data_IF_265676139031
#
_entry.id   IF_265676139031
#
_cell.length_a   1.000
_cell.length_b   1.000
_cell.length_c   1.000
_cell.angle_alpha   90.00
_cell.angle_beta   90.00
_cell.angle_gamma   90.00
#
_symmetry.space_group_name_H-M   'P 1'
#
loop_
_entity.id
_entity.type
_entity.pdbx_description
1 polymer ?
#
# COMPACT_ATOMS: atom_id res chain seq x y z
N UNK A 1 -79.71 17.57 -23.23
CA UNK A 1 -78.89 16.94 -23.88
C UNK A 1 -77.56 16.59 -23.90
N UNK A 2 -77.33 15.84 -22.84
CA UNK A 2 -76.53 14.34 -23.11
C UNK A 2 -75.21 14.74 -23.49
N UNK A 3 -74.15 14.13 -23.06
CA UNK A 3 -74.01 13.51 -21.79
C UNK A 3 -72.62 13.28 -21.41
N UNK A 4 -72.23 12.53 -20.50
CA UNK A 4 -70.76 12.06 -19.38
C UNK A 4 -70.48 10.77 -20.72
N UNK A 5 -69.11 11.54 -20.47
CA UNK A 5 -68.01 10.19 -20.99
C UNK A 5 -67.02 10.38 -19.79
N UNK A 6 -67.02 9.92 -18.69
CA UNK A 6 -65.44 9.20 -18.18
C UNK A 6 -64.72 8.15 -18.76
N UNK A 7 -63.20 8.62 -19.34
CA UNK A 7 -62.08 7.64 -19.43
C UNK A 7 -61.03 7.74 -18.05
N UNK A 8 -61.29 6.91 -17.29
CA UNK A 8 -60.01 6.34 -16.14
C UNK A 8 -58.88 6.10 -16.81
N UNK A 9 -58.25 6.43 -16.95
CA UNK A 9 -56.83 5.50 -17.68
C UNK A 9 -55.52 5.87 -16.31
N UNK A 10 -55.79 4.80 -15.34
CA UNK A 10 -54.60 4.41 -14.47
C UNK A 10 -52.97 4.36 -14.69
N UNK A 11 -52.35 5.51 -14.65
CA UNK A 11 -50.48 5.70 -15.04
C UNK A 11 -50.44 5.56 -13.62
N UNK A 12 -50.25 3.72 -13.14
CA UNK A 12 -49.72 3.32 -12.11
C UNK A 12 -48.17 3.75 -11.92
N UNK A 13 -48.12 4.51 -10.24
CA UNK A 13 -46.93 4.82 -9.79
C UNK A 13 -46.18 3.76 -9.72
N UNK A 14 -44.82 3.99 -10.30
CA UNK A 14 -43.88 2.99 -10.16
C UNK A 14 -42.64 4.17 -9.52
N UNK A 15 -42.66 4.03 -8.56
CA UNK A 15 -41.98 4.77 -7.04
C UNK A 15 -41.12 3.61 -6.93
N UNK A 16 -40.08 3.15 -7.91
CA UNK A 16 -39.35 2.21 -7.77
C UNK A 16 -38.14 3.28 -7.62
N UNK A 17 -37.98 3.88 -5.72
CA UNK A 17 -36.41 4.12 -5.75
C UNK A 17 -36.11 2.69 -5.31
N UNK A 18 -35.03 2.18 -6.20
CA UNK A 18 -34.06 1.75 -6.38
C UNK A 18 -33.01 2.46 -5.43
N UNK A 19 -33.05 2.00 -4.40
CA UNK A 19 -31.51 2.29 -3.38
C UNK A 19 -30.64 1.22 -4.03
N UNK A 20 -29.93 2.34 -5.16
CA UNK A 20 -28.73 2.05 -5.89
C UNK A 20 -27.67 1.73 -4.40
N UNK A 21 -27.76 0.56 -3.71
CA UNK A 21 -27.07 0.27 -2.84
C UNK A 21 -25.31 0.55 -3.08
N UNK A 22 -24.92 1.92 -2.27
CA UNK A 22 -24.01 2.65 -2.11
C UNK A 22 -23.22 1.44 -1.70
N UNK A 23 -22.28 0.57 -2.85
CA UNK A 23 -21.12 -0.26 -2.13
C UNK A 23 -20.55 1.10 -2.23
N UNK A 24 -20.01 1.64 -1.15
CA UNK A 24 -19.29 3.01 -0.61
C UNK A 24 -17.87 1.71 -1.59
N UNK A 25 -17.29 1.28 -2.61
CA UNK A 25 -15.74 0.97 -2.47
C UNK A 25 -15.01 2.40 -2.01
N UNK A 26 -14.18 2.01 -1.19
CA UNK A 26 -13.44 3.40 -0.75
C UNK A 26 -12.45 2.75 -1.70
N UNK A 27 -12.49 4.03 -2.66
CA UNK A 27 -11.07 4.18 -3.96
C UNK A 27 -10.07 4.95 -2.88
N UNK A 28 -8.97 4.36 -3.26
CA UNK A 28 -8.06 4.92 -2.27
C UNK A 28 -7.53 6.27 -3.14
N UNK A 29 -8.14 7.15 -2.33
CA UNK A 29 -7.87 8.92 -3.27
C UNK A 29 -6.58 9.39 -2.95
N UNK A 30 -5.79 8.45 -1.83
CA UNK A 30 -4.16 8.93 -1.26
C UNK A 30 -3.53 8.43 -2.16
N UNK A 31 -3.56 7.30 -3.31
CA UNK A 31 -2.79 6.67 -4.18
C UNK A 31 -2.13 7.55 -4.93
N UNK A 32 -0.79 7.52 -5.23
CA UNK A 32 -0.09 8.42 -6.28
C UNK A 32 -0.50 8.74 -7.60
N UNK A 33 -0.55 9.45 -8.51
CA UNK A 33 -1.32 9.78 -9.74
C UNK A 33 -0.06 9.13 -10.55
N UNK A 34 0.80 8.36 -10.58
CA UNK A 34 1.50 8.16 -11.48
C UNK A 34 1.36 6.55 -11.33
N UNK A 35 0.28 6.03 -10.41
CA UNK A 35 -0.46 5.06 -10.87
C UNK A 35 -1.15 4.39 -11.75
N UNK A 36 -1.69 5.51 -12.48
CA UNK A 36 -2.68 5.63 -13.70
C UNK A 36 -1.96 5.32 -14.62
N UNK A 37 -2.45 4.29 -15.81
CA UNK A 37 -1.89 3.79 -17.24
C UNK A 37 -1.88 4.95 -18.25
N UNK A 38 -0.72 4.75 -18.67
CA UNK A 38 -0.32 5.96 -20.06
C UNK A 38 -1.73 6.14 -20.66
N UNK A 39 -2.40 5.30 -21.02
CA UNK A 39 -3.89 5.29 -22.48
C UNK A 39 -4.37 6.28 -21.43
N UNK A 40 -4.26 5.87 -19.71
CA UNK A 40 -5.10 7.27 -19.47
C UNK A 40 -4.78 8.59 -19.06
N UNK A 41 -3.49 8.72 -19.32
CA UNK A 41 -2.93 10.23 -19.13
C UNK A 41 -3.22 10.82 -20.06
N UNK A 42 -2.94 9.87 -21.55
CA UNK A 42 -3.42 10.54 -22.69
C UNK A 42 -4.69 11.11 -23.55
N UNK A 43 -5.56 9.95 -22.90
CA UNK A 43 -7.05 10.21 -22.40
C UNK A 43 -7.37 11.57 -21.74
N UNK A 44 -6.97 11.70 -20.31
CA UNK A 44 -6.85 13.77 -20.20
C UNK A 44 -6.37 14.27 -20.17
N UNK A 45 -4.78 13.90 -21.08
CA UNK A 45 -4.12 14.96 -21.52
C UNK A 45 -4.70 15.45 -23.22
N UNK A 46 -5.82 14.61 -23.48
CA UNK A 46 -6.31 15.03 -25.15
C UNK A 46 -7.37 16.16 -24.33
N UNK A 47 -8.36 15.19 -23.81
CA UNK A 47 -9.26 16.53 -22.90
C UNK A 47 -9.38 18.21 -22.78
N UNK A 48 -7.69 17.76 -21.78
CA UNK A 48 -7.48 18.89 -21.21
C UNK A 48 -6.50 20.28 -22.23
N UNK A 49 -6.45 19.38 -24.06
CA UNK A 49 -5.67 20.13 -24.39
C UNK A 49 -6.50 21.04 -25.37
N UNK A 50 -7.71 20.87 -24.74
CA UNK A 50 -8.71 21.41 -26.04
C UNK A 50 -8.69 22.71 -25.74
N UNK A 51 -8.24 23.99 -26.45
CA UNK A 51 -7.84 25.29 -26.51
C UNK A 51 -9.44 25.85 -26.11
N UNK A 52 -10.55 25.31 -26.90
CA UNK A 52 -11.75 25.90 -26.81
C UNK A 52 -12.45 25.69 -25.28
N UNK A 53 -11.88 24.58 -24.11
CA UNK A 53 -12.50 24.42 -23.17
C UNK A 53 -11.95 25.82 -22.10
N UNK A 54 -13.23 26.42 -21.23
CA UNK A 54 -12.40 27.82 -20.69
C UNK A 54 -11.52 27.68 -19.95
N UNK A 55 -11.32 26.46 -19.65
CA UNK A 55 -10.23 25.37 -18.24
C UNK A 55 -10.09 24.81 -18.69
N UNK A 56 -8.61 25.32 -19.52
CA UNK A 56 -7.38 24.07 -20.34
C UNK A 56 -6.33 23.46 -19.59
N UNK A 57 -5.28 23.12 -20.13
CA UNK A 57 -4.56 22.66 -19.46
C UNK A 57 -3.49 23.21 -18.46
N UNK A 58 -3.71 24.63 -19.07
CA UNK A 58 -2.35 25.63 -18.12
C UNK A 58 -3.38 26.03 -16.90
N UNK A 59 -4.38 25.74 -17.00
CA UNK A 59 -5.23 26.61 -15.90
C UNK A 59 -5.20 25.31 -14.77
N UNK A 60 -5.22 24.15 -15.07
CA UNK A 60 -4.40 22.76 -14.74
C UNK A 60 -3.14 23.08 -13.73
N UNK A 61 -1.96 23.50 -14.69
CA UNK A 61 -1.07 23.47 -14.65
C UNK A 61 -0.75 24.65 -13.32
N UNK A 62 -1.29 26.18 -13.73
CA UNK A 62 -1.23 26.96 -12.29
C UNK A 62 -1.99 26.11 -10.80
N UNK A 63 -2.56 25.24 -11.04
CA UNK A 63 -3.27 24.65 -9.41
C UNK A 63 -2.78 24.01 -9.13
N UNK A 64 -1.62 22.94 -10.21
CA UNK A 64 -0.72 22.23 -9.64
C UNK A 64 0.82 23.15 -9.22
N UNK A 65 0.66 24.42 -9.10
CA UNK A 65 2.18 24.92 -9.02
C UNK A 65 2.81 24.99 -10.11
N UNK A 66 2.37 25.00 -11.20
CA UNK A 66 3.15 25.43 -12.56
C UNK A 66 2.50 26.89 -13.30
N UNK A 67 2.06 27.97 -12.50
CA UNK A 67 1.13 28.92 -12.87
C UNK A 67 2.01 30.09 -13.64
N UNK A 68 3.50 29.85 -13.56
CA UNK A 68 4.57 30.75 -14.04
C UNK A 68 4.91 30.47 -15.57
N UNK A 69 4.36 31.87 -16.13
CA UNK A 69 4.56 32.26 -17.87
C UNK A 69 5.80 31.10 -18.54
N UNK A 70 6.73 31.02 -17.37
CA UNK A 70 8.29 30.38 -18.08
C UNK A 70 7.76 28.77 -18.06
N UNK A 71 7.24 28.28 -17.30
CA UNK A 71 6.76 26.72 -17.18
C UNK A 71 5.80 26.42 -17.64
N UNK A 72 4.55 27.63 -18.11
CA UNK A 72 3.89 27.11 -19.50
C UNK A 72 4.64 27.30 -20.60
N UNK A 73 5.25 28.00 -20.64
CA UNK A 73 6.16 28.54 -21.94
C UNK A 73 6.85 26.90 -21.91
N UNK A 74 7.78 26.72 -21.11
CA UNK A 74 8.73 25.33 -21.38
C UNK A 74 8.21 24.04 -21.42
N UNK A 75 6.67 23.88 -21.19
CA UNK A 75 5.67 22.46 -21.65
C UNK A 75 5.46 23.07 -23.17
N UNK A 76 5.16 24.20 -23.63
CA UNK A 76 5.03 24.04 -25.10
C UNK A 76 6.08 23.33 -25.88
N UNK A 77 7.09 24.47 -25.59
CA UNK A 77 8.74 24.82 -26.70
C UNK A 77 8.67 22.71 -26.15
N UNK A 78 8.72 22.28 -25.24
CA UNK A 78 9.38 20.65 -24.75
C UNK A 78 8.62 19.93 -25.79
N UNK A 79 6.94 19.83 -25.53
CA UNK A 79 6.57 19.60 -26.26
C UNK A 79 5.98 19.35 -27.61
N UNK A 80 6.56 20.34 -28.67
CA UNK A 80 6.57 20.59 -29.57
C UNK A 80 7.95 19.95 -30.24
N UNK A 81 9.18 19.58 -29.40
CA UNK A 81 10.52 18.93 -29.47
C UNK A 81 10.20 17.77 -29.79
N UNK A 82 9.13 16.99 -28.65
CA UNK A 82 8.82 15.48 -28.47
C UNK A 82 7.88 15.31 -29.79
N UNK A 83 7.17 15.85 -30.01
CA UNK A 83 5.66 15.91 -31.00
C UNK A 83 4.82 15.17 -29.78
N UNK A 84 4.73 15.19 -28.45
CA UNK A 84 3.73 15.62 -27.45
C UNK A 84 2.55 16.31 -27.28
N UNK A 85 1.64 16.33 -26.47
CA UNK A 85 0.59 17.22 -26.13
C UNK A 85 1.59 18.18 -24.56
N UNK A 86 1.50 19.13 -24.72
CA UNK A 86 1.45 19.90 -23.44
C UNK A 86 1.56 19.59 -21.98
N UNK A 87 -0.16 19.51 -22.05
CA UNK A 87 -0.85 18.62 -20.99
C UNK A 87 -0.47 17.35 -20.73
N UNK A 88 -0.01 15.75 -21.56
CA UNK A 88 0.76 15.31 -21.18
C UNK A 88 1.87 15.52 -20.53
N UNK A 89 3.15 16.30 -21.01
CA UNK A 89 4.55 16.60 -20.46
C UNK A 89 3.64 17.42 -18.50
N UNK A 90 2.77 18.30 -18.82
CA UNK A 90 2.77 18.76 -17.62
C UNK A 90 2.23 17.22 -16.18
N UNK A 91 1.06 16.35 -16.90
CA UNK A 91 0.98 15.07 -15.91
C UNK A 91 1.94 14.52 -15.62
N UNK A 92 3.09 13.61 -16.65
CA UNK A 92 3.96 12.71 -16.33
C UNK A 92 5.28 13.52 -15.33
N UNK A 93 5.54 15.26 -15.50
CA UNK A 93 6.23 15.73 -14.64
C UNK A 93 5.68 15.86 -13.14
N UNK A 94 4.46 15.83 -13.07
CA UNK A 94 3.30 16.67 -11.90
C UNK A 94 3.46 15.49 -11.45
N UNK A 95 3.26 14.26 -11.98
CA UNK A 95 3.19 12.80 -10.98
C UNK A 95 4.39 12.43 -10.31
N UNK A 96 5.41 13.08 -11.10
CA UNK A 96 6.70 12.31 -10.31
C UNK A 96 7.04 13.23 -8.80
N UNK A 97 6.07 14.83 -8.48
CA UNK A 97 6.33 15.41 -7.15
C UNK A 97 5.84 14.57 -5.96
N UNK A 98 7.00 15.25 -5.05
CA UNK A 98 6.15 14.22 -3.71
C UNK A 98 4.62 15.28 -3.43
N UNK A 99 3.51 14.06 -2.89
CA UNK A 99 1.80 14.72 -2.91
C UNK A 99 1.14 14.86 -4.19
N UNK A 100 2.09 14.15 -5.54
CA UNK A 100 0.54 14.34 -6.35
C UNK A 100 0.06 13.18 -6.34
N UNK A 101 -1.17 13.30 -5.58
CA UNK A 101 -2.15 12.11 -5.19
C UNK A 101 -3.29 12.46 -6.37
N UNK A 102 -3.84 11.13 -6.57
CA UNK A 102 -5.14 10.88 -7.13
C UNK A 102 -6.33 12.19 -6.66
N UNK A 103 -6.39 12.88 -5.50
CA UNK A 103 -7.02 13.35 -4.71
C UNK A 103 -6.96 14.89 -5.20
N UNK A 104 -5.60 14.90 -4.90
CA UNK A 104 -4.87 16.52 -5.22
C UNK A 104 -5.59 16.83 -6.66
N UNK A 105 -5.48 15.60 -7.64
CA UNK A 105 -6.24 15.89 -9.23
C UNK A 105 -7.31 16.12 -9.22
N UNK A 106 -8.38 15.20 -8.40
CA UNK A 106 -9.86 15.12 -8.59
C UNK A 106 -9.87 16.71 -7.81
N UNK A 107 -9.38 16.75 -7.03
CA UNK A 107 -9.50 18.64 -6.65
C UNK A 107 -9.48 19.83 -7.15
N UNK A 108 -8.17 19.74 -8.20
CA UNK A 108 -8.00 20.21 -8.58
C UNK A 108 -9.28 20.38 -9.83
N UNK A 109 -9.40 19.26 -10.49
CA UNK A 109 -9.87 19.62 -11.47
C UNK A 109 -12.00 19.46 -11.92
N UNK A 110 -12.13 19.61 -9.94
CA UNK A 110 -13.67 19.46 -9.31
C UNK A 110 -13.69 21.14 -9.31
N UNK A 111 -12.56 21.74 -8.42
CA UNK A 111 -12.45 23.43 -8.97
C UNK A 111 -12.42 24.20 -10.18
N UNK A 112 -12.49 23.37 -11.47
CA UNK A 112 -12.09 24.06 -12.68
C UNK A 112 -13.21 23.52 -13.15
N UNK A 113 -14.14 22.66 -12.36
CA UNK A 113 -15.53 22.43 -12.77
C UNK A 113 -15.94 21.84 -14.48
N UNK A 114 -14.62 20.45 -14.49
CA UNK A 114 -14.37 19.60 -15.59
C UNK A 114 -14.34 18.07 -15.26
N UNK A 115 -16.08 18.15 -15.28
CA UNK A 115 -16.12 16.86 -14.66
C UNK A 115 -16.37 15.67 -15.58
N UNK A 116 -16.32 16.08 -17.41
CA UNK A 116 -15.67 15.17 -18.21
C UNK A 116 -14.11 14.54 -18.02
N UNK A 117 -13.65 15.45 -17.70
CA UNK A 117 -11.61 14.88 -17.28
C UNK A 117 -11.86 14.44 -16.16
N UNK A 118 -12.77 14.26 -14.70
CA UNK A 118 -13.07 13.71 -13.84
C UNK A 118 -13.89 12.49 -13.89
N UNK A 119 -14.42 12.41 -14.84
CA UNK A 119 -15.39 10.77 -15.56
C UNK A 119 -13.80 10.01 -15.75
N UNK A 120 -13.32 10.40 -16.97
CA UNK A 120 -12.21 9.72 -17.00
C UNK A 120 -10.92 9.04 -15.75
N UNK A 121 -10.45 9.89 -15.03
CA UNK A 121 -9.41 9.86 -13.36
C UNK A 121 -10.56 8.53 -12.73
N UNK A 122 -12.05 8.73 -12.97
CA UNK A 122 -12.66 7.81 -11.82
C UNK A 122 -13.00 6.77 -12.66
N UNK A 123 -13.07 6.99 -13.78
CA UNK A 123 -13.14 5.14 -14.93
C UNK A 123 -11.63 4.63 -14.08
N UNK A 124 -10.78 5.66 -14.43
CA UNK A 124 -9.36 4.60 -14.03
C UNK A 124 -9.29 4.19 -12.91
N UNK A 125 -9.57 4.81 -11.75
CA UNK A 125 -9.47 4.44 -10.43
C UNK A 125 -9.95 3.13 -10.46
N UNK A 126 -11.59 3.25 -11.00
CA UNK A 126 -12.54 2.10 -10.81
C UNK A 126 -11.67 0.81 -11.31
N UNK A 127 -11.13 1.21 -12.69
CA UNK A 127 -10.55 0.28 -13.44
C UNK A 127 -9.57 -0.77 -12.81
N UNK A 128 -8.65 0.00 -11.49
CA UNK A 128 -7.52 -0.62 -10.88
C UNK A 128 -8.03 -1.48 -9.20
N UNK A 129 -7.58 -3.01 -9.31
CA UNK A 129 -7.81 -3.00 -7.99
C UNK A 129 -6.97 -4.18 -7.74
N UNK A 130 -7.19 -4.86 -6.32
CA UNK A 130 -6.14 -6.40 -6.10
C UNK A 130 -6.79 -7.06 -6.40
N UNK A 131 -6.42 -7.84 -7.09
CA UNK A 131 -7.32 -9.39 -7.37
C UNK A 131 -6.62 -10.26 -6.36
N UNK A 132 -7.58 -11.07 -5.58
CA UNK A 132 -6.69 -11.95 -4.54
C UNK A 132 -7.30 -13.56 -5.15
N UNK A 133 -6.54 -14.50 -4.90
CA UNK A 133 -6.58 -15.53 -5.64
C UNK A 133 -5.64 -16.94 -4.67
N UNK A 134 -6.36 -18.10 -4.35
CA UNK A 134 -5.51 -19.22 -3.85
C UNK A 134 -5.45 -20.30 -5.72
N UNK A 135 -4.23 -21.03 -4.95
CA UNK A 135 -4.22 -21.75 -6.03
C UNK A 135 -4.28 -23.30 -5.35
N UNK A 136 -4.99 -23.94 -5.76
CA UNK A 136 -5.23 -25.88 -5.33
C UNK A 136 -4.90 -26.64 -6.01
N UNK A 137 -3.11 -27.16 -5.60
CA UNK A 137 -2.28 -27.81 -6.51
C UNK A 137 -3.07 -29.54 -6.85
N UNK A 138 -2.18 -30.08 -7.13
CA UNK A 138 -2.65 -31.19 -8.16
C UNK A 138 -2.91 -32.08 -6.98
N UNK A 139 -2.83 -32.05 -5.84
CA UNK A 139 -2.63 -33.30 -4.59
C UNK A 139 -3.85 -32.54 -3.26
N UNK A 140 -4.39 -31.52 -3.98
CA UNK A 140 -5.89 -30.42 -3.46
C UNK A 140 -5.09 -29.93 -1.74
N UNK A 141 -3.81 -29.36 -2.09
CA UNK A 141 -3.05 -28.88 -1.12
C UNK A 141 -3.89 -27.04 -1.98
N UNK A 142 -4.19 -26.22 -0.76
CA UNK A 142 -4.54 -25.09 -0.96
C UNK A 142 -3.49 -24.17 -0.60
N UNK A 143 -2.64 -23.49 -1.68
CA UNK A 143 -1.59 -22.21 -0.98
C UNK A 143 -1.63 -21.16 -0.87
N UNK A 144 -1.28 -20.50 -0.04
CA UNK A 144 -1.46 -19.19 0.72
C UNK A 144 -1.96 -18.45 -0.30
N UNK A 145 -2.87 -17.45 0.26
CA UNK A 145 -3.87 -16.51 -0.57
C UNK A 145 -2.73 -15.07 -1.15
N UNK A 146 -2.31 -15.22 -2.45
CA UNK A 146 -2.05 -14.40 -3.50
C UNK A 146 -2.55 -13.18 -3.61
N UNK A 147 -1.74 -11.72 -3.39
CA UNK A 147 -2.85 -10.76 -3.83
C UNK A 147 -1.65 -10.26 -5.13
N UNK A 148 -2.68 -10.00 -6.46
CA UNK A 148 -1.95 -8.87 -7.53
C UNK A 148 -2.43 -7.62 -8.02
N UNK A 149 -2.02 -7.09 -8.39
CA UNK A 149 -2.52 -5.88 -8.41
C UNK A 149 -3.21 -5.72 -10.19
N UNK A 150 -4.08 -5.57 -10.33
CA UNK A 150 -4.44 -5.78 -11.86
C UNK A 150 -5.25 -4.51 -12.42
N UNK A 151 -4.91 -4.68 -13.52
CA UNK A 151 -6.44 -3.66 -14.44
C UNK A 151 -7.57 -4.37 -14.79
N UNK A 152 -8.56 -3.72 -14.81
CA UNK A 152 -10.04 -4.21 -14.93
C UNK A 152 -10.29 -4.31 -16.62
N UNK A 153 -9.68 -4.26 -17.39
CA UNK A 153 -9.57 -3.98 -18.80
C UNK A 153 -8.77 -4.97 -19.25
N UNK A 154 -8.10 -5.45 -18.30
CA UNK A 154 -6.84 -6.84 -18.81
C UNK A 154 -8.15 -7.72 -18.52
N UNK A 155 -7.08 -8.81 -19.42
CA UNK A 155 -7.87 -10.14 -18.83
C UNK A 155 -7.42 -10.83 -17.90
N UNK A 156 -7.79 -11.92 -17.32
CA UNK A 156 -7.40 -12.65 -16.37
C UNK A 156 -6.27 -13.24 -16.36
N UNK A 157 -5.93 -14.01 -17.85
CA UNK A 157 -4.56 -14.83 -18.07
C UNK A 157 -3.87 -13.56 -17.67
N UNK A 158 -3.72 -12.62 -18.77
CA UNK A 158 -2.70 -11.19 -18.48
C UNK A 158 -2.90 -10.91 -17.05
N UNK A 159 -3.79 -10.48 -16.35
CA UNK A 159 -3.23 -10.34 -15.35
C UNK A 159 -2.57 -10.97 -14.12
N UNK A 160 -2.93 -12.58 -14.04
CA UNK A 160 -2.38 -13.30 -13.41
C UNK A 160 -0.83 -14.13 -13.90
N UNK A 161 -0.64 -13.64 -14.96
CA UNK A 161 0.54 -14.48 -16.01
C UNK A 161 2.15 -13.88 -15.15
N UNK A 162 2.18 -13.14 -14.71
CA UNK A 162 3.54 -13.05 -14.23
C UNK A 162 3.68 -13.75 -12.74
N UNK A 163 2.25 -13.57 -11.76
CA UNK A 163 2.35 -14.28 -10.39
C UNK A 163 2.36 -15.75 -10.39
N UNK A 164 1.61 -16.26 -11.56
CA UNK A 164 1.75 -17.95 -12.00
C UNK A 164 2.66 -18.30 -12.09
N UNK A 165 3.72 -17.52 -12.84
CA UNK A 165 5.08 -17.81 -13.64
C UNK A 165 6.47 -17.81 -12.26
N UNK A 166 6.24 -16.72 -11.60
CA UNK A 166 7.22 -17.05 -10.11
C UNK A 166 6.57 -18.29 -9.69
N UNK A 167 5.67 -18.76 -9.53
CA UNK A 167 5.11 -19.69 -9.01
C UNK A 167 5.56 -21.35 -9.66
N UNK A 168 5.80 -21.12 -10.78
CA UNK A 168 6.12 -22.14 -11.65
C UNK A 168 4.93 -23.08 -12.37
N UNK A 169 3.79 -22.29 -11.87
CA UNK A 169 2.34 -22.34 -12.54
C UNK A 169 2.33 -22.23 -13.72
N UNK A 170 1.61 -22.84 -14.69
CA UNK A 170 1.18 -22.47 -15.66
C UNK A 170 -0.67 -22.17 -16.21
N UNK A 171 -1.04 -20.86 -16.65
CA UNK A 171 -2.38 -21.18 -17.06
C UNK A 171 -3.20 -22.52 -17.43
N UNK A 172 -2.73 -22.56 -18.49
CA UNK A 172 -3.06 -24.10 -19.62
C UNK A 172 -3.13 -25.36 -18.25
N UNK A 173 -2.59 -24.84 -16.90
CA UNK A 173 -2.83 -26.41 -16.21
C UNK A 173 -3.64 -26.60 -15.12
N UNK A 174 -4.34 -24.92 -15.07
CA UNK A 174 -5.41 -24.38 -13.90
C UNK A 174 -6.74 -24.42 -14.72
N UNK A 175 -7.92 -24.58 -13.84
CA UNK A 175 -9.07 -23.63 -13.85
C UNK A 175 -9.75 -22.75 -13.26
N UNK A 176 -10.55 -21.84 -13.55
CA UNK A 176 -11.16 -21.18 -12.62
C UNK A 176 -12.41 -21.64 -11.88
N UNK A 177 -12.03 -21.96 -10.44
CA UNK A 177 -13.28 -22.63 -9.95
C UNK A 177 -14.48 -21.39 -9.90
N UNK A 178 -15.29 -21.45 -10.05
CA UNK A 178 -16.75 -20.40 -10.47
C UNK A 178 -17.31 -20.62 -8.78
N UNK A 179 -16.75 -19.40 -8.25
CA UNK A 179 -17.51 -18.93 -6.31
C UNK A 179 -19.13 -19.54 -6.65
N UNK A 180 -19.48 -20.26 -5.49
CA UNK A 180 -20.60 -20.63 -5.54
C UNK A 180 -21.88 -19.56 -5.18
N UNK A 181 -21.61 -18.35 -5.72
CA UNK A 181 -22.62 -17.28 -5.68
C UNK A 181 -22.30 -16.17 -7.06
N UNK A 182 -22.36 -17.09 -8.14
CA UNK A 182 -22.49 -16.48 -10.00
C UNK A 182 -23.56 -16.38 -9.92
N UNK A 183 -24.03 -15.46 -10.14
CA UNK A 183 -26.12 -15.80 -10.96
C UNK A 183 -25.68 -16.22 -11.68
N UNK A 184 -26.43 -16.98 -12.25
CA UNK A 184 -26.31 -18.33 -13.18
C UNK A 184 -25.62 -18.17 -15.00
N UNK A 185 -25.68 -16.53 -15.30
CA UNK A 185 -25.09 -16.14 -16.46
C UNK A 185 -23.76 -15.95 -16.76
N UNK A 186 -23.15 -15.89 -15.67
CA UNK A 186 -21.75 -15.30 -16.12
C UNK A 186 -20.71 -16.13 -15.96
N UNK A 187 -20.34 -16.93 -16.68
CA UNK A 187 -19.13 -17.88 -17.20
C UNK A 187 -17.94 -16.75 -16.49
N UNK A 188 -16.78 -17.46 -15.71
CA UNK A 188 -15.85 -16.69 -15.66
C UNK A 188 -15.00 -17.61 -16.51
N UNK A 189 -14.13 -16.93 -17.62
CA UNK A 189 -12.81 -17.58 -17.99
C UNK A 189 -11.42 -16.98 -18.07
N UNK A 190 -10.60 -17.56 -18.17
CA UNK A 190 -9.17 -16.49 -18.73
C UNK A 190 -9.15 -15.41 -19.49
N UNK A 191 -9.97 -15.83 -20.40
CA UNK A 191 -10.39 -14.35 -21.42
C UNK A 191 -10.79 -13.44 -20.74
N UNK A 192 -11.74 -13.63 -19.73
CA UNK A 192 -12.59 -12.63 -19.09
C UNK A 192 -11.92 -11.39 -18.95
N UNK A 193 -12.90 -10.41 -18.78
CA UNK A 193 -12.19 -8.98 -18.15
C UNK A 193 -11.97 -9.44 -16.60
N UNK A 194 -10.68 -9.03 -15.93
CA UNK A 194 -10.62 -8.78 -14.68
C UNK A 194 -11.35 -8.29 -13.89
N UNK A 195 -11.96 -7.08 -14.35
CA UNK A 195 -13.32 -6.63 -13.60
C UNK A 195 -14.49 -7.43 -13.51
N UNK A 196 -14.92 -8.38 -13.99
CA UNK A 196 -16.09 -9.21 -13.37
C UNK A 196 -15.72 -10.53 -12.22
N UNK A 197 -14.72 -10.03 -11.53
CA UNK A 197 -14.18 -10.67 -10.60
C UNK A 197 -13.55 -9.82 -9.49
N UNK A 198 -13.61 -8.77 -9.58
CA UNK A 198 -13.41 -7.11 -8.35
C UNK A 198 -14.12 -7.21 -7.42
N UNK A 199 -13.65 -7.58 -5.97
CA UNK A 199 -13.49 -7.85 -4.45
C UNK A 199 -14.17 -9.48 -4.76
N UNK A 200 -13.63 -10.49 -5.62
CA UNK A 200 -14.18 -11.75 -4.61
C UNK A 200 -12.33 -12.08 -4.86
N UNK A 201 -12.58 -13.45 -3.71
CA UNK A 201 -11.58 -14.17 -4.13
C UNK A 201 -11.26 -15.44 -5.39
N UNK A 202 -10.23 -15.32 -6.05
CA UNK A 202 -10.57 -16.33 -7.22
C UNK A 202 -9.84 -17.73 -6.19
N UNK A 203 -10.50 -18.84 -7.05
CA UNK A 203 -10.23 -20.23 -6.63
C UNK A 203 -9.30 -20.92 -8.00
N UNK A 204 -8.06 -21.01 -7.80
CA UNK A 204 -7.11 -21.64 -9.19
C UNK A 204 -7.67 -23.22 -8.81
N UNK A 205 -7.92 -23.92 -9.67
CA UNK A 205 -7.25 -25.63 -9.08
C UNK A 205 -7.35 -26.50 -10.72
N UNK A 206 -6.09 -27.23 -10.01
CA UNK A 206 -5.22 -28.02 -10.74
C UNK A 206 -6.11 -28.54 -11.60
N UNK A 207 -5.49 -28.77 -13.02
CA UNK A 207 -6.84 -29.49 -13.68
C UNK A 207 -7.15 -31.00 -13.37
N UNK A 208 -6.11 -31.96 -13.28
CA UNK A 208 -5.86 -33.34 -12.45
C UNK A 208 -6.57 -33.39 -11.37
N UNK A 209 -7.32 -32.44 -10.60
CA UNK A 209 -7.92 -32.36 -9.32
C UNK A 209 -9.46 -31.64 -9.78
N UNK A 210 -10.02 -32.02 -10.22
CA UNK A 210 -11.66 -31.39 -10.14
C UNK A 210 -12.44 -31.34 -9.09
N UNK A 211 -13.36 -30.35 -9.03
CA UNK A 211 -13.87 -30.19 -7.95
C UNK A 211 -14.74 -31.42 -7.46
N UNK A 212 -14.83 -31.90 -5.86
CA UNK A 212 -16.04 -32.84 -5.71
C UNK A 212 -17.20 -32.64 -6.35
N UNK A 213 -17.47 -33.29 -7.05
CA UNK A 213 -18.78 -33.62 -7.31
C UNK A 213 -19.57 -33.27 -6.54
N UNK A 214 -20.43 -32.34 -6.79
CA UNK A 214 -21.75 -32.05 -6.02
C UNK A 214 -22.58 -32.85 -5.32
N UNK A 215 -22.58 -33.80 -6.35
CA UNK A 215 -23.24 -34.88 -6.12
C UNK A 215 -23.09 -36.11 -5.40
N UNK A 216 -22.06 -35.53 -4.50
CA UNK A 216 -21.44 -36.61 -3.62
C UNK A 216 -21.70 -35.99 -1.86
N UNK A 217 -21.83 -34.68 -2.21
CA UNK A 217 -21.94 -34.02 -0.78
C UNK A 217 -23.43 -33.71 -0.22
N UNK A 218 -24.09 -34.70 -1.14
CA UNK A 218 -25.52 -34.87 -0.25
C UNK A 218 -26.31 -36.44 -0.02
N UNK A 219 -25.16 -37.42 0.15
CA UNK A 219 -25.72 -38.43 0.07
C UNK A 219 -24.75 -39.52 1.07
N UNK A 220 -24.08 -38.47 2.07
CA UNK A 220 -22.89 -39.43 3.23
C UNK A 220 -23.80 -39.29 4.41
N UNK A 221 -25.18 -40.05 4.75
CA UNK A 221 -25.63 -40.81 6.14
C UNK A 221 -24.11 -40.59 7.06
N UNK A 222 -24.71 -40.11 8.13
CA UNK A 222 -23.77 -40.39 9.49
C UNK A 222 -23.53 -41.57 9.95
N UNK A 223 -22.48 -42.45 9.65
CA UNK A 223 -21.98 -43.48 10.79
C UNK A 223 -22.16 -42.89 12.08
N UNK A 224 -22.40 -44.20 12.55
CA UNK A 224 -22.58 -43.34 13.85
C UNK A 224 -21.03 -43.85 14.90
N UNK A 225 -21.27 -42.78 15.84
CA UNK A 225 -19.51 -42.74 16.73
C UNK A 225 -19.39 -44.30 17.26
N UNK A 226 -18.61 -44.79 16.81
CA UNK A 226 -17.30 -45.83 17.48
C UNK A 226 -16.21 -44.89 18.44
N UNK A 227 -16.30 -44.97 19.42
CA UNK A 227 -15.52 -45.17 20.23
C UNK A 227 -14.43 -46.38 20.00
N UNK A 228 -13.01 -46.23 20.09
CA UNK A 228 -12.26 -46.93 20.52
C UNK A 228 -10.46 -46.81 19.92
N UNK A 229 -9.90 -46.57 21.48
CA UNK A 229 -8.25 -46.81 21.64
C UNK A 229 -7.49 -47.82 20.68
N UNK A 230 -6.33 -46.21 20.89
CA UNK A 230 -5.07 -46.85 21.07
C UNK A 230 -4.34 -47.90 20.30
N UNK A 231 -3.43 -47.74 19.25
CA UNK A 231 -1.85 -48.10 19.34
C UNK A 231 -0.85 -47.30 18.30
N UNK A 232 0.30 -46.44 18.19
CA UNK A 232 1.01 -45.80 17.77
C UNK A 232 2.50 -46.97 17.86
N UNK A 233 2.69 -47.07 16.55
CA UNK A 233 3.95 -48.14 16.55
C UNK A 233 5.06 -46.97 16.38
N UNK A 234 6.11 -47.26 16.96
CA UNK A 234 7.39 -46.85 16.58
C UNK A 234 8.16 -46.21 15.04
N UNK A 235 8.25 -44.86 14.83
CA UNK A 235 8.90 -44.88 13.26
C UNK A 235 10.33 -44.95 14.03
N UNK A 236 11.06 -45.84 13.08
CA UNK A 236 12.39 -45.99 12.91
C UNK A 236 13.19 -45.34 11.98
N UNK A 237 13.96 -44.48 12.34
CA UNK A 237 14.98 -43.61 11.64
C UNK A 237 16.01 -44.23 10.19
N UNK A 238 15.76 -44.21 8.69
CA UNK A 238 16.81 -44.15 8.27
C UNK A 238 17.95 -43.36 8.19
N UNK A 239 19.20 -44.09 7.96
CA UNK A 239 20.78 -43.31 7.87
C UNK A 239 20.54 -42.79 6.53
N UNK A 240 21.43 -41.44 6.39
CA UNK A 240 22.86 -41.16 5.47
C UNK A 240 22.45 -41.08 3.80
N UNK A 241 22.32 -39.96 3.20
CA UNK A 241 22.44 -39.87 2.06
C UNK A 241 23.86 -39.00 2.02
N UNK A 242 24.93 -39.08 1.25
CA UNK A 242 26.37 -38.07 1.09
C UNK A 242 25.81 -37.28 0.10
N UNK A 243 26.48 -36.17 0.53
CA UNK A 243 26.67 -35.17 -0.51
C UNK A 243 27.70 -35.03 -1.61
N UNK A 244 27.76 -34.83 -2.77
CA UNK A 244 28.81 -35.10 -3.75
C UNK A 244 28.91 -33.56 -4.05
N UNK A 245 29.93 -33.17 -4.12
CA UNK A 245 30.05 -31.74 -5.12
C UNK A 245 30.32 -31.92 -6.24
N UNK A 246 30.07 -31.55 -7.08
CA UNK A 246 31.58 -31.07 -8.14
C UNK A 246 31.27 -28.82 -8.10
N UNK A 247 32.87 -28.33 -7.93
CA UNK A 247 33.79 -28.16 -8.93
C UNK A 247 33.45 -27.59 -9.90
N UNK A 248 33.54 -25.98 -10.30
CA UNK A 248 34.21 -25.80 -11.08
C UNK A 248 34.11 -25.55 -12.12
N UNK A 249 34.15 -23.96 -12.63
CA UNK A 249 34.10 -23.39 -14.43
C UNK A 249 33.88 -21.61 -13.86
N UNK A 250 35.18 -21.27 -13.93
CA UNK A 250 35.25 -19.81 -15.49
C UNK A 250 34.52 -18.18 -15.16
N UNK A 251 35.38 -17.84 -14.67
CA UNK A 251 35.31 -16.21 -14.77
C UNK A 251 35.02 -16.18 -15.92
N UNK A 252 34.76 -14.91 -16.67
CA UNK A 252 35.58 -13.85 -16.73
C UNK A 252 34.91 -12.39 -16.67
N UNK A 253 35.46 -11.62 -16.68
CA UNK A 253 35.57 -9.98 -17.01
C UNK A 253 34.99 -8.89 -16.42
N UNK A 254 35.60 -8.03 -15.45
CA UNK A 254 35.82 -6.83 -15.01
C UNK A 254 35.25 -6.06 -15.79
N UNK A 255 34.17 -4.99 -15.78
CA UNK A 255 34.45 -3.86 -16.16
C UNK A 255 33.72 -2.93 -15.22
N UNK A 256 34.67 -1.74 -14.88
CA UNK A 256 34.38 -0.56 -13.84
C UNK A 256 33.25 0.24 -14.29
N UNK A 257 32.15 -0.01 -12.92
CA UNK A 257 31.53 1.37 -13.44
C UNK A 257 31.71 2.05 -12.08
N UNK A 258 31.83 3.31 -11.84
CA UNK A 258 32.47 4.45 -10.98
C UNK A 258 31.45 4.56 -9.63
N UNK A 259 32.45 5.08 -9.22
CA UNK A 259 32.36 5.30 -7.27
C UNK A 259 31.28 6.24 -7.17
N UNK A 260 30.01 5.41 -6.82
CA UNK A 260 28.52 6.07 -6.39
C UNK A 260 28.71 7.24 -4.24
N UNK A 261 29.11 8.15 -4.20
CA UNK A 261 29.32 8.92 -3.59
C UNK A 261 28.29 8.42 -2.23
N UNK A 262 28.77 7.91 -0.97
CA UNK A 262 27.85 7.26 -0.31
C UNK A 262 27.51 8.39 0.68
N UNK A 263 25.76 8.75 -0.15
CA UNK A 263 25.09 9.20 0.99
C UNK A 263 24.68 8.46 2.19
N UNK A 264 25.21 8.87 3.40
CA UNK A 264 24.49 8.55 4.62
C UNK A 264 23.23 8.33 4.63
N UNK A 265 22.34 7.26 5.30
CA UNK A 265 21.16 7.02 5.53
C UNK A 265 20.29 8.06 5.72
N UNK A 266 19.52 9.21 4.80
CA UNK A 266 18.67 10.01 5.25
C UNK A 266 17.56 9.61 5.97
N UNK A 267 17.76 9.83 7.70
CA UNK A 267 16.57 9.14 8.29
C UNK A 267 15.84 10.13 8.04
N UNK A 268 14.25 9.90 8.54
CA UNK A 268 13.11 10.71 7.68
C UNK A 268 13.07 12.05 9.29
N UNK A 269 13.73 12.65 8.52
CA UNK A 269 13.97 14.35 9.58
C UNK A 269 12.84 14.74 10.10
N UNK A 270 11.84 13.97 10.36
CA UNK A 270 10.39 14.10 11.16
C UNK A 270 10.95 13.70 12.99
N UNK A 271 12.51 13.41 12.80
CA UNK A 271 12.86 13.79 14.22
C UNK A 271 13.69 15.05 14.49
N UNK A 272 13.05 15.99 15.01
CA UNK A 272 13.18 16.69 15.72
C UNK A 272 14.83 17.54 16.03
N UNK A 273 15.24 18.23 15.36
CA UNK A 273 16.51 19.15 15.63
C UNK A 273 16.33 18.70 17.41
N UNK A 274 16.92 18.23 18.50
CA UNK A 274 17.07 17.81 19.79
C UNK A 274 17.97 18.53 19.73
N UNK A 275 17.68 19.51 20.82
CA UNK A 275 19.45 20.01 21.71
C UNK A 275 20.11 18.96 22.46
N UNK A 276 21.17 18.57 22.11
CA UNK A 276 22.07 17.49 22.49
C UNK A 276 21.96 17.15 23.73
N UNK A 277 21.15 16.45 24.11
CA UNK A 277 21.44 15.53 25.32
C UNK A 277 22.24 14.48 24.94
N UNK A 278 23.80 14.77 24.82
CA UNK A 278 24.27 13.50 24.66
C UNK A 278 24.08 12.62 25.83
N UNK A 279 24.26 11.18 24.86
CA UNK A 279 23.94 10.17 25.91
C UNK A 279 24.94 9.70 26.47
N UNK A 280 25.39 10.41 27.50
CA UNK A 280 26.57 9.84 28.69
C UNK A 280 26.14 8.06 29.42
N UNK A 281 25.10 7.85 28.84
CA UNK A 281 24.77 6.82 29.62
C UNK A 281 25.20 5.39 28.99
N UNK A 282 26.62 5.10 29.62
CA UNK A 282 27.23 3.63 29.38
C UNK A 282 26.42 2.68 30.24
N UNK A 283 24.77 2.63 30.27
CA UNK A 283 24.29 1.40 30.80
C UNK A 283 23.47 0.42 30.27
N UNK A 284 23.72 -0.28 31.00
CA UNK A 284 23.89 -2.33 30.67
C UNK A 284 22.77 -2.52 29.15
N UNK A 285 23.29 -2.17 28.10
CA UNK A 285 22.05 -3.03 26.68
C UNK A 285 21.84 -4.21 27.02
N UNK A 286 22.30 -4.56 28.21
CA UNK A 286 22.06 -6.29 28.52
C UNK A 286 20.07 -6.39 28.85
N UNK A 287 19.92 -5.32 29.51
CA UNK A 287 18.29 -5.27 29.25
C UNK A 287 17.42 -4.78 27.77
N UNK A 288 18.00 -4.29 26.76
CA UNK A 288 17.70 -4.15 25.51
C UNK A 288 17.20 -5.50 24.71
N UNK A 289 18.48 -6.69 24.88
CA UNK A 289 18.73 -7.75 24.58
C UNK A 289 17.30 -8.75 24.37
N UNK A 290 15.90 -8.44 25.05
CA UNK A 290 14.89 -9.01 24.98
C UNK A 290 13.88 -7.99 24.43
N UNK A 291 13.76 -7.09 23.83
CA UNK A 291 13.03 -5.98 23.13
C UNK A 291 12.59 -7.08 21.60
N UNK A 292 10.93 -6.87 21.77
CA UNK A 292 10.74 -7.34 20.22
C UNK A 292 10.71 -6.69 19.41
N UNK A 293 11.60 -7.71 17.74
CA UNK A 293 12.45 -7.49 16.87
C UNK A 293 13.33 -6.61 17.20
N UNK A 294 14.78 -7.17 18.05
CA UNK A 294 15.44 -6.33 18.48
C UNK A 294 16.63 -6.69 17.35
N UNK A 295 17.66 -6.09 16.95
CA UNK A 295 18.62 -6.46 16.27
C UNK A 295 19.85 -5.81 15.92
N UNK A 296 20.85 -6.29 17.33
CA UNK A 296 21.74 -5.78 17.95
C UNK A 296 23.38 -5.59 16.78
N UNK A 297 23.41 -6.47 16.09
CA UNK A 297 24.38 -6.49 15.02
C UNK A 297 23.87 -6.10 13.42
N UNK A 298 22.72 -5.71 13.36
CA UNK A 298 22.38 -4.84 12.18
C UNK A 298 22.99 -3.77 11.95
N UNK A 299 23.48 -3.01 11.19
CA UNK A 299 23.94 -2.21 10.52
C UNK A 299 23.57 -0.98 10.42
N UNK A 300 23.67 0.47 10.86
CA UNK A 300 22.93 1.42 10.60
C UNK A 300 22.83 1.60 8.73
N UNK A 301 22.60 0.96 7.93
CA UNK A 301 23.50 1.52 6.79
C UNK A 301 21.92 1.07 5.85
N UNK A 302 21.30 1.88 5.06
CA UNK A 302 20.06 1.84 4.32
C UNK A 302 19.78 0.13 3.64
N UNK A 303 21.01 0.30 2.87
CA UNK A 303 20.97 -0.86 1.97
C UNK A 303 21.03 -2.40 3.11
N UNK A 304 21.21 -2.31 3.95
CA UNK A 304 21.01 -3.57 5.15
C UNK A 304 19.78 -3.88 5.52
N UNK A 305 19.02 -2.84 5.82
CA UNK A 305 18.28 -2.50 7.02
C UNK A 305 16.64 -2.89 5.51
N UNK A 306 17.39 -2.52 4.34
CA UNK A 306 16.42 -2.70 3.33
C UNK A 306 16.50 -4.59 2.85
N UNK A 307 17.41 -4.75 2.65
CA UNK A 307 17.50 -6.23 2.35
C UNK A 307 16.64 -7.06 3.94
N UNK A 308 17.14 -6.30 4.51
CA UNK A 308 16.27 -7.39 6.16
C UNK A 308 14.97 -7.11 6.19
N UNK A 309 14.69 -5.78 5.52
CA UNK A 309 13.11 -5.54 5.44
C UNK A 309 11.71 -5.80 4.73
N UNK A 310 12.87 -6.26 3.16
CA UNK A 310 12.14 -6.10 1.89
C UNK A 310 10.93 -7.13 1.75
N UNK A 311 11.30 -8.32 2.85
CA UNK A 311 9.95 -9.39 2.33
C UNK A 311 8.65 -9.02 3.36
N UNK A 312 8.72 -8.17 4.24
CA UNK A 312 7.94 -7.48 5.01
C UNK A 312 7.17 -6.30 4.56
N UNK A 313 7.52 -5.40 3.74
CA UNK A 313 7.22 -4.42 2.68
C UNK A 313 5.42 -4.41 2.11
N UNK A 314 5.20 -5.65 1.97
CA UNK A 314 3.89 -5.82 1.41
C UNK A 314 3.13 -5.57 2.44
N UNK A 315 3.04 -5.46 3.45
CA UNK A 315 2.13 -5.36 4.98
C UNK A 315 2.84 -4.48 5.97
N UNK A 316 1.90 -3.56 6.10
CA UNK A 316 1.88 -2.72 7.16
C UNK A 316 2.09 -3.12 8.39
N UNK A 317 2.97 -2.22 9.30
CA UNK A 317 3.78 -2.20 10.92
C UNK A 317 4.74 -3.24 11.46
N UNK A 318 5.22 -4.14 10.58
CA UNK A 318 6.34 -4.86 10.69
C UNK A 318 7.56 -3.92 11.14
N UNK A 319 8.30 -4.19 12.25
CA UNK A 319 9.27 -3.28 12.87
C UNK A 319 10.57 -4.11 13.51
N UNK A 320 11.47 -3.26 13.27
CA UNK A 320 12.43 -3.78 13.72
C UNK A 320 13.09 -2.91 14.58
N UNK A 321 13.97 -2.93 15.95
CA UNK A 321 14.74 -2.27 16.17
C UNK A 321 16.23 -2.62 16.49
N UNK A 322 16.78 -1.63 16.38
CA UNK A 322 18.45 -1.87 16.09
C UNK A 322 19.22 -0.43 16.44
N UNK A 323 20.69 -0.81 17.20
CA UNK A 323 21.87 0.53 17.43
C UNK A 323 21.50 1.33 16.07
N UNK A 324 22.05 2.18 16.54
CA UNK A 324 22.66 3.37 15.46
C UNK A 324 24.24 3.67 15.94
N UNK A 325 24.63 4.40 15.03
CA UNK A 325 26.62 4.54 15.53
C UNK A 325 26.68 5.32 16.92
N UNK A 326 26.05 5.83 16.66
CA UNK A 326 26.47 7.56 18.04
C UNK A 326 25.64 6.19 19.21
N UNK A 327 25.73 4.84 19.36
CA UNK A 327 24.94 4.43 20.98
C UNK A 327 23.41 4.52 20.90
N UNK A 328 22.98 5.11 20.26
CA UNK A 328 21.60 5.48 20.35
C UNK A 328 20.69 4.70 19.73
N UNK A 329 19.20 5.02 19.77
CA UNK A 329 18.64 3.33 19.18
C UNK A 329 17.77 3.89 17.54
N UNK A 330 17.12 3.12 17.47
CA UNK A 330 16.13 3.27 16.06
C UNK A 330 15.01 2.39 15.74
N UNK A 331 14.00 2.89 15.77
CA UNK A 331 12.82 1.63 15.13
C UNK A 331 12.34 1.94 13.80
N UNK A 332 12.70 1.00 12.86
CA UNK A 332 12.64 1.21 11.62
C UNK A 332 10.94 0.16 11.01
N UNK A 333 10.06 0.73 10.52
CA UNK A 333 8.64 0.19 10.11
C UNK A 333 8.30 0.32 8.50
N UNK A 334 7.66 -0.88 8.20
CA UNK A 334 7.25 -0.90 6.89
C UNK A 334 5.58 0.16 7.28
N UNK A 335 5.44 0.77 6.06
CA UNK A 335 4.40 1.71 6.11
C UNK A 335 3.85 2.08 4.43
N UNK A 336 2.73 2.03 3.67
CA UNK A 336 2.18 2.37 2.75
C UNK A 336 3.66 2.00 1.72
N UNK A 337 3.42 0.58 1.49
CA UNK A 337 4.88 0.02 1.05
C UNK A 337 6.26 0.67 0.75
N UNK A 338 6.22 1.46 1.70
CA UNK A 338 7.87 2.14 2.22
C UNK A 338 8.23 1.56 3.28
N UNK A 339 9.78 2.03 4.06
CA UNK A 339 10.30 1.96 5.04
C UNK A 339 10.22 3.21 5.85
N UNK A 340 10.06 3.61 6.89
CA UNK A 340 10.06 4.86 8.27
C UNK A 340 11.36 4.35 8.96
N UNK A 341 12.00 5.12 9.08
CA UNK A 341 13.21 5.39 10.30
C UNK A 341 12.96 6.50 11.66
N UNK A 342 12.36 6.15 12.68
CA UNK A 342 12.34 6.71 13.70
C UNK A 342 13.28 6.89 15.15
N UNK A 343 14.00 7.46 15.13
CA UNK A 343 15.31 7.86 16.34
C UNK A 343 14.10 7.53 17.42
N UNK A 344 14.42 6.59 18.66
CA UNK A 344 14.66 6.55 20.28
C UNK A 344 15.08 7.79 20.80
N UNK A 345 14.43 8.90 21.64
CA UNK A 345 15.26 9.51 22.42
C UNK A 345 14.26 9.29 24.06
N UNK A 346 16.07 9.40 24.40
CA UNK A 346 15.91 9.18 25.91
C UNK A 346 16.06 10.45 26.91
N UNK A 347 14.91 11.33 27.62
CA UNK A 347 15.30 11.74 28.79
C UNK A 347 15.92 12.00 30.08
N UNK A 348 16.36 13.02 30.93
CA UNK A 348 17.36 12.57 31.60
C UNK A 348 16.42 12.09 33.17
N UNK A 349 14.93 11.91 32.85
CA UNK A 349 14.52 11.12 33.96
C UNK A 349 14.02 9.63 33.48
N UNK A 350 15.03 9.12 32.48
CA UNK A 350 14.72 8.23 32.23
C UNK A 350 13.47 7.51 31.53
N UNK A 351 13.17 8.67 30.55
CA UNK A 351 11.46 7.64 29.94
C UNK A 351 12.14 8.41 27.82
N UNK A 352 11.40 7.32 27.36
CA UNK A 352 11.89 7.22 26.12
C UNK A 352 10.49 8.05 25.13
N UNK A 353 11.13 8.51 24.17
CA UNK A 353 9.81 9.42 23.12
C UNK A 353 10.50 9.22 21.78
N UNK A 354 9.30 8.87 20.67
CA UNK A 354 9.61 9.33 19.30
C UNK A 354 9.88 11.09 18.69
N UNK A 355 9.05 11.49 19.62
CA UNK A 355 9.39 12.88 19.41
C UNK A 355 8.65 13.83 20.68
N UNK A 356 9.54 14.72 21.25
CA UNK A 356 9.45 15.48 22.50
C UNK A 356 8.03 16.09 22.57
N UNK A 357 7.32 16.34 21.95
CA UNK A 357 5.93 16.48 22.54
C UNK A 357 4.86 15.55 22.77
N UNK A 358 5.19 14.43 22.53
CA UNK A 358 4.08 12.91 22.43
C UNK A 358 4.54 12.76 23.80
N UNK A 359 3.74 11.77 23.88
CA UNK A 359 3.87 10.32 25.07
C UNK A 359 5.15 9.61 25.50
N UNK A 360 5.35 10.33 26.82
CA UNK A 360 7.24 9.68 27.16
C UNK A 360 6.28 8.29 27.98
N UNK A 361 7.50 7.07 27.44
CA UNK A 361 7.24 5.95 28.23
C UNK A 361 8.09 5.62 28.84
N UNK A 362 7.80 4.82 30.03
CA UNK A 362 8.86 4.38 31.14
C UNK A 362 10.26 3.66 30.81
N UNK A 363 9.36 2.29 30.10
CA UNK A 363 10.88 1.59 28.56
C UNK A 363 10.08 1.56 27.45
N UNK A 364 11.17 1.25 26.79
CA UNK A 364 11.00 0.92 25.11
C UNK A 364 9.95 -0.26 25.07
N UNK A 365 9.50 -0.64 25.53
CA UNK A 365 8.50 -2.26 25.31
C UNK A 365 7.46 -1.21 25.37
N UNK A 366 6.81 -0.42 26.24
CA UNK A 366 5.99 0.53 26.63
C UNK A 366 5.82 1.56 25.51
N UNK A 367 6.88 1.94 24.87
CA UNK A 367 7.06 2.91 23.83
C UNK A 367 6.09 2.28 22.55
N UNK A 368 6.74 1.04 22.25
CA UNK A 368 5.93 0.36 21.49
C UNK A 368 4.74 -0.08 21.68
N UNK A 369 4.36 -0.54 22.51
CA UNK A 369 3.09 -0.81 23.01
C UNK A 369 1.96 0.53 22.71
N UNK A 370 2.76 1.78 23.05
CA UNK A 370 1.84 3.11 23.24
C UNK A 370 1.67 2.56 21.66
N UNK A 371 2.91 2.83 20.60
CA UNK A 371 2.47 3.28 19.31
C UNK A 371 2.23 1.83 18.21
N UNK A 372 1.31 0.82 19.22
CA UNK A 372 1.06 -0.12 18.28
C UNK A 372 -0.21 0.25 18.72
N UNK A 373 -0.78 0.72 19.32
CA UNK A 373 -2.55 0.71 19.85
C UNK A 373 -2.89 2.53 19.27
N UNK A 374 -1.75 3.39 19.23
CA UNK A 374 -1.97 4.69 19.14
C UNK A 374 -1.87 5.07 17.59
N UNK A 375 -0.44 4.95 17.21
CA UNK A 375 0.42 4.88 15.74
C UNK A 375 1.15 6.17 16.04
N UNK A 376 2.19 5.47 15.23
CA UNK A 376 3.14 6.77 15.35
C UNK A 376 2.89 8.04 14.15
N UNK A 377 3.03 8.91 14.72
CA UNK A 377 2.61 10.20 13.45
C UNK A 377 3.09 10.29 12.49
N UNK A 378 2.67 10.62 11.05
CA UNK A 378 3.86 10.81 10.17
C UNK A 378 3.86 12.32 10.01
N UNK A 379 4.88 12.85 9.07
CA UNK A 379 4.83 14.21 8.62
C UNK A 379 2.96 14.86 8.18
N UNK A 380 2.29 14.14 7.61
CA UNK A 380 1.27 14.37 7.18
C UNK A 380 0.19 14.36 8.28
N UNK A 381 0.15 13.50 8.87
CA UNK A 381 -0.64 13.73 10.65
C UNK A 381 -0.59 15.09 10.61
N UNK A 382 1.13 15.51 10.89
CA UNK A 382 1.14 16.52 11.73
C UNK A 382 0.49 18.07 10.96
N UNK A 383 0.84 17.70 9.40
CA UNK A 383 0.24 18.95 9.19
C UNK A 383 -1.59 19.43 9.36
N UNK A 384 -2.44 18.05 9.19
CA UNK A 384 -4.11 18.03 9.61
C UNK A 384 -3.99 18.76 11.09
N UNK A 385 -3.22 18.15 12.01
CA UNK A 385 -3.14 18.82 13.27
C UNK A 385 -2.81 20.04 13.56
N UNK A 386 -1.64 20.76 12.74
CA UNK A 386 -1.77 22.19 12.99
C UNK A 386 -3.09 22.83 12.38
N UNK A 387 -4.22 23.22 13.12
CA UNK A 387 -5.32 24.10 13.56
C UNK A 387 -4.30 25.51 13.33
N UNK A 388 -4.72 26.63 12.27
CA UNK A 388 -4.22 27.63 12.00
C UNK A 388 -4.13 28.63 13.77
N UNK A 389 -3.40 28.86 14.03
CA UNK A 389 -2.83 30.21 15.02
C UNK A 389 -4.17 30.98 15.05
N UNK A 390 -5.01 31.29 16.10
CA UNK A 390 -5.89 32.15 15.95
C UNK A 390 -4.86 33.40 16.09
N UNK A 391 -5.03 34.25 15.36
CA UNK A 391 -4.32 35.64 15.40
C UNK A 391 -5.42 36.46 16.15
N UNK A 392 -4.56 37.17 17.15
CA UNK A 392 -4.87 37.79 18.10
C UNK A 392 -5.77 39.04 17.57
N UNK A 393 -7.18 39.07 18.90
CA UNK A 393 -8.53 39.41 18.44
C UNK A 393 -9.52 39.20 17.24
N UNK A 394 -10.67 38.43 17.80
CA UNK A 394 -11.92 38.42 17.25
C UNK A 394 -12.50 39.87 16.71
N UNK A 395 -12.61 40.17 15.76
CA UNK A 395 -13.35 41.21 15.38
C UNK A 395 -14.83 41.22 16.00
N UNK A 396 -15.50 43.01 16.75
CA UNK A 396 -16.44 42.45 17.02
C UNK A 396 -17.73 42.09 16.48
N UNK A 397 -18.42 41.19 17.20
CA UNK A 397 -19.45 40.77 15.96
C UNK A 397 -21.05 41.60 15.69
N UNK A 398 -21.29 41.82 14.79
CA UNK A 398 -22.41 42.48 14.94
C UNK A 398 -23.60 41.79 15.97
N UNK A 399 -24.77 42.61 16.21
CA UNK A 399 -25.67 41.42 16.86
C UNK A 399 -26.30 40.56 16.68
N UNK A 400 -26.58 39.41 16.44
CA UNK A 400 -27.59 38.32 15.52
C UNK A 400 -28.91 37.66 16.11
N UNK A 401 -30.08 38.29 15.21
CA UNK A 401 -31.17 37.33 16.23
C UNK A 401 -30.97 36.24 14.64
N UNK A 402 -31.12 35.29 15.33
CA UNK A 402 -31.69 34.02 14.61
C UNK A 402 -30.32 32.83 14.79
N UNK A 403 -30.91 32.16 15.69
CA UNK A 403 -29.92 30.43 16.15
C UNK A 403 -30.00 29.32 14.49
N UNK A 404 -28.90 29.79 14.08
CA UNK A 404 -28.44 28.08 13.56
C UNK A 404 -27.11 28.31 13.17
N UNK A 405 -26.62 26.84 13.50
CA UNK A 405 -25.04 26.81 13.27
C UNK A 405 -24.33 26.46 13.97
N UNK A 406 -24.17 24.46 13.90
CA UNK A 406 -23.71 23.67 14.82
C UNK A 406 -22.28 24.12 15.06
N UNK A 407 -21.64 24.07 16.15
CA UNK A 407 -20.18 23.92 16.23
C UNK A 407 -19.54 22.74 15.53
N UNK A 408 -18.69 22.66 14.43
CA UNK A 408 -18.11 21.15 13.51
C UNK A 408 -17.45 20.81 14.57
N UNK A 409 -17.03 19.34 15.25
CA UNK A 409 -16.03 19.02 16.11
C UNK A 409 -14.63 19.02 15.50
N UNK A 410 -13.67 18.92 16.62
CA UNK A 410 -12.24 18.75 15.78
C UNK A 410 -12.53 17.74 15.21
N UNK A 411 -11.61 17.86 14.06
CA UNK A 411 -11.39 17.22 12.80
C UNK A 411 -10.53 15.92 13.68
N UNK A 412 -11.01 14.83 14.18
CA UNK A 412 -10.11 13.64 14.81
C UNK A 412 -9.36 13.11 13.29
N UNK A 413 -7.87 12.98 13.64
CA UNK A 413 -6.88 12.15 12.60
C UNK A 413 -7.35 11.18 11.87
N UNK A 414 -7.89 11.01 10.36
CA UNK A 414 -8.25 10.29 9.62
C UNK A 414 -7.27 8.91 10.13
N UNK A 415 -7.95 7.96 10.02
CA UNK A 415 -6.84 6.40 10.88
C UNK A 415 -5.62 6.05 10.00
N UNK A 416 -5.87 6.55 8.63
CA UNK A 416 -4.71 6.31 7.91
C UNK A 416 -3.33 6.87 7.60
N UNK A 417 -3.49 8.12 8.56
CA UNK A 417 -2.24 8.81 8.72
C UNK A 417 -1.17 8.60 9.66
N UNK A 418 -1.46 7.35 10.61
CA UNK A 418 -0.64 6.86 11.79
C UNK A 418 -0.13 5.76 11.10
N UNK A 419 1.53 5.22 11.57
CA UNK A 419 1.87 3.81 11.50
C UNK A 419 2.13 3.59 12.57
N UNK A 420 1.42 1.88 12.80
CA UNK A 420 1.29 1.27 13.78
C UNK A 420 2.30 0.33 13.93
N UNK A 421 3.06 0.06 14.99
CA UNK A 421 3.75 -1.10 15.19
C UNK A 421 3.26 -2.33 15.80
N UNK A 422 2.86 -2.98 14.47
CA UNK A 422 1.84 -4.57 14.82
C UNK A 422 2.73 -5.61 15.19
N UNK A 423 3.92 -5.87 14.53
CA UNK A 423 4.54 -7.05 14.05
C UNK A 423 6.42 -7.01 14.03
N UNK A 424 7.02 -7.52 15.43
CA UNK A 424 8.22 -7.56 15.12
C UNK A 424 8.91 -8.71 14.15
N UNK A 425 9.85 -8.54 13.74
CA UNK A 425 10.84 -9.21 12.51
C UNK A 425 11.22 -9.91 12.96
N UNK A 426 11.32 -11.43 12.81
CA UNK A 426 12.41 -12.12 13.35
C UNK A 426 13.32 -12.50 12.20
N UNK A 427 14.58 -12.06 12.67
CA UNK A 427 15.88 -12.39 11.70
C UNK A 427 16.30 -13.72 11.68
N UNK A 428 16.35 -14.64 10.83
CA UNK A 428 17.07 -15.63 10.32
C UNK A 428 18.74 -15.11 11.01
N UNK A 429 19.27 -16.07 12.41
CA UNK A 429 20.65 -16.15 12.64
C UNK A 429 21.58 -16.08 11.61
N UNK A 430 21.25 -16.91 10.18
CA UNK A 430 21.96 -17.34 9.49
C UNK A 430 21.82 -15.71 7.91
N UNK A 431 20.85 -14.79 8.12
CA UNK A 431 21.09 -13.80 7.76
C UNK A 431 22.01 -12.54 8.59
N UNK A 432 21.69 -12.92 9.79
CA UNK A 432 22.14 -11.56 10.31
C UNK A 432 24.41 -12.20 10.36
N UNK A 433 24.35 -13.81 10.37
CA UNK A 433 25.82 -14.06 10.37
C UNK A 433 26.46 -13.73 8.40
N UNK A 434 25.51 -13.80 7.57
CA UNK A 434 26.06 -13.05 6.29
C UNK A 434 26.27 -11.84 6.39
N UNK A 435 25.31 -11.33 6.84
CA UNK A 435 25.84 -9.56 7.08
C UNK A 435 26.60 -9.06 7.75
N UNK A 436 27.14 -9.58 8.77
CA UNK A 436 28.12 -9.66 9.65
C UNK A 436 29.35 -10.07 8.90
N UNK A 437 29.53 -11.08 8.28
CA UNK A 437 30.73 -11.63 7.10
C UNK A 437 31.14 -10.82 6.47
N UNK A 438 30.13 -9.94 5.55
CA UNK A 438 29.95 -9.45 4.74
C UNK A 438 30.58 -7.58 5.00
N UNK A 439 30.58 -7.07 6.51
CA UNK A 439 31.06 -6.16 6.85
C UNK A 439 32.14 -6.26 6.86
N UNK A 440 32.50 -7.12 7.78
CA UNK A 440 34.24 -7.94 8.21
C UNK A 440 35.33 -7.59 6.75
N UNK A 441 34.72 -8.66 6.05
CA UNK A 441 35.19 -8.41 4.27
C UNK A 441 35.32 -6.85 4.02
N UNK A 442 34.21 -6.24 4.31
CA UNK A 442 34.48 -4.47 3.89
C UNK A 442 35.53 -4.14 4.43
N UNK A 443 35.34 -4.23 5.85
CA UNK A 443 36.67 -2.96 6.95
C UNK A 443 37.94 -3.60 5.97
N UNK A 444 38.58 -4.81 5.96
CA UNK A 444 39.91 -5.01 5.21
C UNK A 444 40.16 -4.89 3.88
N UNK A 445 39.07 -4.33 2.95
CA UNK A 445 39.19 -3.84 1.28
C UNK A 445 39.48 -1.98 1.34
N UNK A 446 39.43 -2.17 2.52
CA UNK A 446 39.62 -0.25 3.00
C UNK A 446 40.80 -0.01 3.80
#
# INVERSE_FOLDING_TARGET
>A
MAGHETDSSSAQRHTGTGEATQRRQSYNFSDNFNVLSYGTYRKIALKLGDETATENWTDLADKLGYGSMEDISNFRVQAKALQELPAMLLLKEWSRKPGATIQVMVDALTEMERPDVLAIVTEAMEDQFTLHYVVVTAEGDALPVQRVQVFGNDSLETSLQASLAQTGLRTDDLVIQEPDCVEEDRVVKWKSSSRLVKGRQLVLRHKDHPPPSAAHAQGQDMPPAMTSSLSSPMLSFPPGIAVSSPEDRGAPGRDSIGSLEELQPGLDNISVISEDVEWEGSEDLSSICSLPGWHPHLPDRKKYIHEVMAPYIAADGWFLVRPLDDHRLAVSVTFNGGIRHFKIHRTRDDRYYFHRKQRRAESIDDLINIYSMEGLPTTESRRLARAPHPADQPPPLPPRPGHDGGARPPQVPTRDSMVYLKHPIRVDKELEERLKKKDEEHYYKN
#
